data_IF_480624986152
#
_entry.id   IF_480624986152
#
_cell.length_a   1.000
_cell.length_b   1.000
_cell.length_c   1.000
_cell.angle_alpha   90.00
_cell.angle_beta   90.00
_cell.angle_gamma   90.00
#
_symmetry.space_group_name_H-M   'P 1'
#
loop_
_entity.id
_entity.type
_entity.pdbx_description
1 polymer ?
#
# COMPACT_ATOMS: atom_id res chain seq x y z
N UNK A 1 28.43 11.56 -14.48
CA UNK A 1 27.55 10.60 -14.46
C UNK A 1 27.97 9.18 -14.80
N UNK A 2 28.16 8.20 -13.53
CA UNK A 2 28.59 7.00 -13.65
C UNK A 2 27.58 6.00 -14.40
N UNK A 3 28.68 5.33 -15.44
CA UNK A 3 28.08 4.69 -16.62
C UNK A 3 27.99 3.14 -15.90
N UNK A 4 26.86 2.34 -16.01
CA UNK A 4 26.73 1.00 -15.41
C UNK A 4 27.65 0.27 -16.19
N UNK A 5 28.68 -0.70 -16.44
CA UNK A 5 29.02 -1.74 -17.17
C UNK A 5 28.16 -2.92 -17.16
N UNK A 6 27.70 -3.59 -18.13
CA UNK A 6 26.95 -5.34 -17.65
C UNK A 6 27.78 -5.67 -18.81
N UNK A 7 28.27 -6.62 -18.26
CA UNK A 7 29.26 -7.81 -19.00
C UNK A 7 28.75 -8.60 -20.01
N UNK A 8 27.38 -9.10 -19.11
CA UNK A 8 26.28 -10.15 -20.06
C UNK A 8 25.62 -9.23 -21.32
N UNK A 9 25.48 -9.93 -22.38
CA UNK A 9 25.03 -9.26 -23.12
C UNK A 9 23.57 -9.38 -23.48
N UNK A 10 23.19 -10.34 -22.81
CA UNK A 10 21.42 -10.81 -22.44
C UNK A 10 21.08 -9.43 -21.35
N UNK A 11 21.64 -9.24 -20.42
CA UNK A 11 21.63 -8.60 -19.23
C UNK A 11 21.68 -6.78 -19.75
N UNK A 12 22.50 -6.92 -20.65
CA UNK A 12 22.80 -5.61 -21.31
C UNK A 12 22.15 -5.29 -22.31
N UNK A 13 20.94 -6.23 -23.21
CA UNK A 13 19.92 -6.02 -23.82
C UNK A 13 18.80 -5.81 -23.29
N UNK A 14 18.62 -6.28 -22.31
CA UNK A 14 17.07 -6.58 -21.52
C UNK A 14 16.84 -5.01 -21.02
N UNK A 15 18.73 -4.68 -20.17
CA UNK A 15 18.27 -3.55 -19.56
C UNK A 15 18.12 -2.45 -20.71
N UNK A 16 18.49 -2.50 -21.79
CA UNK A 16 18.42 -1.18 -22.59
C UNK A 16 16.66 -1.33 -23.32
N UNK A 17 16.09 -2.04 -23.47
CA UNK A 17 14.70 -2.60 -24.00
C UNK A 17 14.02 -1.80 -23.07
N UNK A 18 14.49 -2.06 -21.33
CA UNK A 18 13.41 -1.50 -20.24
C UNK A 18 13.74 0.06 -20.06
N UNK A 19 14.79 0.12 -20.18
CA UNK A 19 15.19 1.67 -20.43
C UNK A 19 14.20 2.54 -21.57
N UNK A 20 14.33 1.89 -22.56
CA UNK A 20 13.74 2.54 -23.86
C UNK A 20 12.05 2.69 -23.60
N UNK A 21 11.62 1.96 -22.85
CA UNK A 21 10.32 1.56 -22.20
C UNK A 21 9.95 2.43 -21.56
N UNK A 22 10.86 2.90 -20.66
CA UNK A 22 10.59 3.99 -19.66
C UNK A 22 10.90 5.16 -19.45
N UNK A 23 11.51 4.93 -20.94
CA UNK A 23 11.84 7.18 -21.62
C UNK A 23 13.02 7.36 -20.32
N UNK A 24 14.22 6.27 -20.22
CA UNK A 24 15.31 6.74 -18.75
C UNK A 24 16.49 5.98 -19.67
N UNK A 25 17.59 6.42 -18.79
CA UNK A 25 18.65 5.69 -19.30
C UNK A 25 19.07 4.16 -18.78
N UNK A 26 19.83 3.74 -18.96
CA UNK A 26 19.92 2.26 -18.67
C UNK A 26 20.89 2.19 -17.34
N UNK A 27 21.46 3.24 -16.74
CA UNK A 27 21.84 2.90 -15.69
C UNK A 27 20.64 3.06 -14.75
N UNK A 28 19.71 3.99 -15.22
CA UNK A 28 18.64 4.43 -14.07
C UNK A 28 17.43 3.72 -14.18
N UNK A 29 17.32 2.69 -15.61
CA UNK A 29 16.31 1.20 -14.87
C UNK A 29 17.04 0.30 -14.28
N UNK A 30 18.38 0.10 -14.32
CA UNK A 30 18.67 -0.82 -13.28
C UNK A 30 18.90 -0.34 -11.78
N UNK A 31 18.84 0.79 -12.06
CA UNK A 31 18.74 1.44 -10.60
C UNK A 31 17.41 0.93 -9.78
N UNK A 32 16.53 1.66 -10.47
CA UNK A 32 15.22 1.61 -9.98
C UNK A 32 14.73 -0.17 -9.86
N UNK A 33 15.12 -0.77 -10.88
CA UNK A 33 14.63 -2.22 -10.70
C UNK A 33 15.40 -3.34 -9.56
N UNK A 34 16.20 -2.79 -9.21
CA UNK A 34 17.67 -2.71 -8.11
C UNK A 34 16.69 -2.58 -6.63
N UNK A 35 16.75 -1.14 -6.78
CA UNK A 35 16.01 -0.45 -5.27
C UNK A 35 14.08 -1.32 -5.04
N UNK A 36 13.64 -1.38 -6.41
CA UNK A 36 12.63 -2.37 -6.10
C UNK A 36 12.48 -3.41 -5.55
N UNK A 37 13.30 -4.57 -6.09
CA UNK A 37 14.27 -5.52 -5.45
C UNK A 37 14.33 -5.54 -3.84
N UNK A 38 15.34 -4.68 -4.12
CA UNK A 38 15.07 -4.50 -2.23
C UNK A 38 14.14 -3.92 -1.29
N UNK A 39 13.35 -3.46 -1.89
CA UNK A 39 12.26 -2.63 -1.09
C UNK A 39 11.49 -3.93 -0.94
N UNK A 40 11.05 -4.86 -1.84
CA UNK A 40 10.16 -5.91 -2.06
C UNK A 40 10.66 -7.04 -0.67
N UNK A 41 11.94 -7.06 -0.98
CA UNK A 41 12.77 -7.97 -0.34
C UNK A 41 12.59 -7.72 1.42
N UNK A 42 12.58 -6.35 2.12
CA UNK A 42 12.91 -5.74 2.95
C UNK A 42 11.09 -5.98 3.42
N UNK A 43 9.99 -5.87 2.56
CA UNK A 43 8.89 -6.14 2.72
C UNK A 43 8.09 -7.25 3.07
N UNK A 44 8.80 -8.39 2.59
CA UNK A 44 8.51 -9.86 2.62
C UNK A 44 8.78 -10.21 3.84
N UNK A 45 10.20 -9.65 4.44
CA UNK A 45 10.81 -9.94 5.80
C UNK A 45 9.58 -8.87 6.88
N UNK A 46 9.64 -8.03 6.44
CA UNK A 46 8.28 -6.97 7.58
C UNK A 46 6.35 -7.32 7.61
N UNK A 47 6.34 -8.05 6.41
CA UNK A 47 5.37 -8.74 6.31
C UNK A 47 4.95 -9.13 7.64
N UNK A 48 4.02 -8.96 8.65
CA UNK A 48 3.50 -9.63 9.86
C UNK A 48 2.80 -11.21 9.37
N UNK A 49 3.97 -11.90 10.13
CA UNK A 49 3.96 -13.46 9.44
C UNK A 49 2.67 -13.66 10.51
N UNK A 50 2.48 -12.54 11.04
CA UNK A 50 0.44 -13.23 12.19
C UNK A 50 -0.32 -12.92 11.16
N UNK A 51 -1.24 -14.27 11.56
CA UNK A 51 -2.86 -13.95 10.66
C UNK A 51 -3.23 -12.55 11.02
N UNK A 52 -3.94 -12.09 10.12
CA UNK A 52 -5.05 -10.53 10.28
C UNK A 52 -5.66 -11.33 11.56
N UNK A 53 -6.06 -11.85 12.25
CA UNK A 53 -6.85 -12.26 13.00
C UNK A 53 -5.81 -11.69 14.48
N UNK A 54 -4.28 -12.11 14.39
CA UNK A 54 -3.76 -11.92 15.78
C UNK A 54 -3.33 -10.24 15.33
N UNK A 55 -3.29 -9.54 14.41
CA UNK A 55 -3.27 -8.21 14.27
C UNK A 55 -3.93 -7.13 14.99
N UNK A 56 -5.55 -7.95 14.58
CA UNK A 56 -6.74 -7.45 14.74
C UNK A 56 -6.90 -7.40 16.42
N UNK A 57 -6.44 -8.96 17.27
CA UNK A 57 -6.43 -9.17 18.88
C UNK A 57 -5.57 -7.88 19.59
N UNK A 58 -3.97 -7.82 18.78
CA UNK A 58 -3.27 -6.86 19.17
C UNK A 58 -3.48 -5.28 19.33
N UNK A 59 -4.13 -4.86 18.34
CA UNK A 59 -4.81 -3.91 18.15
C UNK A 59 -5.76 -3.65 19.04
N UNK A 60 -6.68 -4.81 19.55
CA UNK A 60 -7.90 -4.19 20.23
C UNK A 60 -7.21 -4.39 21.65
N UNK A 61 -6.12 -4.57 21.97
CA UNK A 61 -5.88 -5.00 23.66
C UNK A 61 -4.71 -3.38 23.41
N UNK A 62 -4.45 -3.38 22.73
CA UNK A 62 -3.52 -1.52 22.33
C UNK A 62 -4.62 -0.49 22.56
N UNK A 63 -5.65 -0.59 22.11
CA UNK A 63 -6.90 0.04 21.71
C UNK A 63 -8.25 0.01 22.58
N UNK A 64 -8.49 -0.11 23.68
CA UNK A 64 -9.38 -0.64 24.62
C UNK A 64 -11.07 0.12 23.84
N UNK A 65 -11.74 -0.68 23.54
CA UNK A 65 -13.06 0.44 23.47
C UNK A 65 -13.21 1.11 24.87
N UNK A 66 -13.88 2.13 24.39
CA UNK A 66 -14.15 2.99 26.07
C UNK A 66 -15.53 2.01 26.41
N UNK A 67 -15.39 1.98 27.61
CA UNK A 67 -16.67 1.41 28.76
C UNK A 67 -17.42 1.93 28.05
N UNK A 68 -18.77 0.94 27.32
CA UNK A 68 -20.06 0.82 26.67
C UNK A 68 -21.04 1.36 28.00
N UNK A 69 -20.99 1.48 29.42
CA UNK A 69 -22.09 2.34 30.13
C UNK A 69 -21.26 3.98 29.77
N UNK A 70 -20.21 4.09 29.94
CA UNK A 70 -20.01 5.47 29.73
C UNK A 70 -20.35 6.10 28.25
N UNK A 71 -20.45 5.52 27.53
CA UNK A 71 -21.30 5.92 26.07
C UNK A 71 -22.36 5.44 26.06
N UNK A 72 -23.38 6.47 27.00
CA UNK A 72 -24.88 6.76 26.18
C UNK A 72 -24.87 7.41 25.02
N UNK A 73 -25.12 6.63 24.15
CA UNK A 73 -25.03 6.56 22.62
C UNK A 73 -27.01 6.09 22.18
N UNK A 74 -27.87 7.36 22.78
CA UNK A 74 -28.99 6.77 22.17
C UNK A 74 -29.20 7.02 20.76
N UNK A 75 -30.17 5.84 20.31
CA UNK A 75 -30.62 6.04 19.01
C UNK A 75 -30.58 7.04 18.09
N UNK A 76 -30.30 7.93 18.61
CA UNK A 76 -30.56 9.22 17.96
C UNK A 76 -29.15 9.72 17.05
N UNK A 77 -27.91 9.19 18.02
CA UNK A 77 -26.65 9.42 17.59
C UNK A 77 -26.72 8.47 16.67
N UNK A 78 -26.69 7.18 16.16
CA UNK A 78 -26.89 6.24 14.90
C UNK A 78 -27.85 7.02 13.87
N UNK A 79 -29.21 7.20 14.34
CA UNK A 79 -29.72 8.05 13.17
C UNK A 79 -29.30 9.40 12.68
N UNK A 80 -28.41 10.24 13.23
CA UNK A 80 -27.87 11.23 12.89
C UNK A 80 -26.48 10.67 12.07
N UNK A 81 -26.20 9.51 12.19
CA UNK A 81 -24.76 9.25 11.38
C UNK A 81 -25.37 8.62 10.34
N UNK A 82 -26.45 8.23 10.12
CA UNK A 82 -27.45 7.22 8.71
C UNK A 82 -28.39 8.01 8.17
N UNK A 83 -28.38 9.53 8.69
CA UNK A 83 -28.76 10.26 8.03
C UNK A 83 -28.03 10.78 6.44
N UNK A 84 -27.96 9.69 5.46
CA UNK A 84 -27.83 9.99 4.28
C UNK A 84 -29.43 10.68 3.83
N UNK A 85 -28.86 12.16 3.72
CA UNK A 85 -29.53 12.68 3.05
C UNK A 85 -30.07 11.97 1.49
N UNK A 86 -30.91 11.59 0.96
CA UNK A 86 -31.63 11.09 -0.37
C UNK A 86 -31.26 11.62 -1.40
N UNK A 87 -30.21 12.63 -1.83
CA UNK A 87 -29.54 13.31 -2.82
C UNK A 87 -28.77 12.04 -3.48
N UNK A 88 -29.95 11.26 -4.36
CA UNK A 88 -30.09 10.52 -5.36
C UNK A 88 -29.18 12.01 -6.05
N UNK A 89 -28.06 12.15 -6.52
CA UNK A 89 -27.19 13.00 -7.29
C UNK A 89 -27.65 12.84 -9.20
N UNK A 90 -27.58 13.57 -10.02
CA UNK A 90 -28.05 13.42 -11.61
C UNK A 90 -27.84 12.23 -11.91
N UNK A 91 -27.42 11.22 -11.69
CA UNK A 91 -27.14 10.15 -12.35
C UNK A 91 -27.86 8.83 -11.95
N UNK A 92 -29.09 9.60 -11.43
CA UNK A 92 -30.25 8.20 -11.29
C UNK A 92 -31.17 8.67 -11.59
N UNK A 93 -31.66 8.78 -12.93
CA UNK A 93 -33.04 9.03 -13.57
C UNK A 93 -32.95 8.12 -14.98
#
# INVERSE_FOLDING_TARGET
MASLFIKDTGTAALATEIAEQLGTTKTEAVRRGLQCLAHHKATEQAAPTGSTVDWLRDYRARHPLPDREALKLGKAFFDSLSDEEDDLGPWLR
#
